data_IF_356402199032
#
_entry.id   IF_356402199032
#
_cell.length_a   1.000
_cell.length_b   1.000
_cell.length_c   1.000
_cell.angle_alpha   90.00
_cell.angle_beta   90.00
_cell.angle_gamma   90.00
#
_symmetry.space_group_name_H-M   'P 1'
#
loop_
_entity.id
_entity.type
_entity.pdbx_description
1 polymer ?
#
# COMPACT_ATOMS: atom_id res chain seq x y z
N UNK A 1 -10.38 -5.17 -25.84
CA UNK A 1 -9.60 -4.91 -24.53
C UNK A 1 -8.40 -6.15 -24.27
N UNK A 2 -7.11 -5.81 -23.97
CA UNK A 2 -6.27 -7.32 -23.96
C UNK A 2 -6.41 -7.90 -22.66
N UNK A 3 -6.85 -9.49 -22.89
CA UNK A 3 -7.28 -10.65 -21.59
C UNK A 3 -5.97 -10.49 -20.91
N UNK A 4 -4.80 -10.20 -21.25
CA UNK A 4 -3.58 -10.78 -21.11
C UNK A 4 -3.07 -9.13 -19.20
N UNK A 5 -3.68 -8.74 -19.02
CA UNK A 5 -4.19 -7.91 -17.84
C UNK A 5 -4.48 -8.31 -16.58
N UNK A 6 -5.15 -9.39 -16.78
CA UNK A 6 -5.79 -10.15 -16.24
C UNK A 6 -5.11 -11.46 -15.54
N UNK A 7 -3.89 -12.00 -16.35
CA UNK A 7 -3.58 -12.92 -16.19
C UNK A 7 -2.79 -13.74 -14.83
N UNK A 8 -3.58 -14.81 -14.01
CA UNK A 8 -3.27 -14.75 -12.63
C UNK A 8 -1.80 -16.01 -12.88
N UNK A 9 -1.71 -16.18 -14.13
CA UNK A 9 -0.66 -17.00 -14.43
C UNK A 9 0.19 -17.66 -13.32
N UNK A 10 0.63 -18.81 -12.75
CA UNK A 10 1.32 -19.31 -12.12
C UNK A 10 2.88 -18.81 -11.93
N UNK A 11 2.71 -17.77 -10.61
CA UNK A 11 4.10 -17.36 -10.13
C UNK A 11 5.24 -18.53 -10.35
N UNK A 12 6.16 -18.53 -10.92
CA UNK A 12 7.09 -19.04 -11.06
C UNK A 12 7.70 -19.06 -9.79
N UNK A 13 8.03 -20.56 -9.07
CA UNK A 13 8.65 -20.90 -7.93
C UNK A 13 10.35 -19.84 -7.83
N UNK A 14 10.16 -19.04 -7.04
CA UNK A 14 11.51 -18.38 -6.58
C UNK A 14 12.93 -18.87 -6.43
N UNK A 15 13.41 -19.39 -7.18
CA UNK A 15 15.09 -19.99 -7.12
C UNK A 15 15.96 -18.99 -6.55
N UNK A 16 16.39 -19.84 -5.88
CA UNK A 16 17.80 -18.97 -5.47
C UNK A 16 18.66 -19.32 -6.33
N UNK A 17 19.80 -17.75 -6.53
CA UNK A 17 20.85 -18.24 -7.19
C UNK A 17 21.70 -19.07 -5.99
N UNK A 18 21.81 -20.41 -5.95
CA UNK A 18 22.65 -21.00 -5.81
C UNK A 18 24.50 -20.67 -5.64
N UNK A 19 24.72 -20.11 -6.70
CA UNK A 19 26.00 -19.29 -6.88
C UNK A 19 26.27 -18.13 -6.05
N UNK A 20 25.05 -17.75 -5.56
CA UNK A 20 25.25 -16.53 -4.80
C UNK A 20 25.91 -16.35 -3.12
N UNK A 21 26.74 -15.74 -3.04
CA UNK A 21 27.50 -15.76 -1.55
C UNK A 21 26.53 -15.61 -0.21
N UNK A 22 26.89 -16.64 0.61
CA UNK A 22 26.06 -16.40 1.36
C UNK A 22 25.66 -15.22 2.48
N UNK A 23 24.50 -14.75 3.02
CA UNK A 23 24.26 -13.78 3.81
C UNK A 23 24.97 -14.07 5.23
N UNK A 24 26.35 -12.86 5.60
CA UNK A 24 27.03 -12.63 6.70
C UNK A 24 25.97 -12.30 8.03
N UNK A 25 25.19 -11.50 7.58
CA UNK A 25 24.09 -11.05 8.76
C UNK A 25 22.39 -10.97 8.80
N UNK A 26 21.62 -11.12 9.46
CA UNK A 26 20.38 -10.95 9.00
C UNK A 26 20.16 -9.76 8.14
N UNK A 27 20.70 -8.68 7.92
CA UNK A 27 20.58 -7.25 7.93
C UNK A 27 20.87 -7.70 6.12
N UNK A 28 21.65 -8.58 5.50
CA UNK A 28 21.95 -9.08 4.49
C UNK A 28 21.18 -9.76 3.89
N UNK A 29 20.58 -10.90 4.77
CA UNK A 29 19.02 -11.77 4.59
C UNK A 29 17.82 -11.06 4.15
N UNK A 30 17.70 -9.98 5.28
CA UNK A 30 16.60 -8.79 4.51
C UNK A 30 16.64 -8.31 3.71
N UNK A 31 17.71 -7.61 3.54
CA UNK A 31 17.98 -7.24 2.09
C UNK A 31 17.87 -7.93 0.51
N UNK A 32 18.48 -9.22 0.61
CA UNK A 32 18.31 -10.14 -0.76
C UNK A 32 16.57 -10.35 -0.54
N UNK A 33 15.89 -10.57 0.67
CA UNK A 33 14.13 -10.53 0.62
C UNK A 33 13.68 -9.36 -0.19
N UNK A 34 14.23 -8.19 0.22
CA UNK A 34 13.36 -7.00 0.08
C UNK A 34 13.83 -6.71 -1.70
N UNK A 35 15.17 -7.26 -1.86
CA UNK A 35 15.06 -7.24 -3.73
C UNK A 35 14.35 -7.99 -4.15
N UNK A 36 14.60 -9.02 -3.80
CA UNK A 36 13.20 -10.17 -4.16
C UNK A 36 11.56 -9.59 -4.46
N UNK A 37 10.87 -9.16 -3.55
CA UNK A 37 10.09 -8.12 -3.62
C UNK A 37 9.62 -6.96 -4.26
N UNK A 38 11.00 -6.10 -4.66
CA UNK A 38 10.72 -5.04 -5.56
C UNK A 38 10.57 -5.53 -6.83
N UNK A 39 11.79 -6.71 -7.71
CA UNK A 39 11.98 -7.02 -8.68
C UNK A 39 10.52 -8.29 -9.04
N UNK A 40 10.00 -8.30 -8.07
CA UNK A 40 8.44 -8.92 -8.35
C UNK A 40 7.55 -7.96 -8.59
N UNK A 41 7.74 -6.54 -7.91
CA UNK A 41 6.72 -5.53 -8.21
C UNK A 41 6.64 -4.90 -9.18
N UNK A 42 8.14 -4.98 -9.50
CA UNK A 42 8.47 -4.35 -11.15
C UNK A 42 7.78 -5.30 -12.54
N UNK A 43 7.67 -6.53 -12.53
CA UNK A 43 6.91 -7.34 -13.08
C UNK A 43 5.31 -7.12 -13.08
N UNK A 44 4.83 -7.48 -11.41
CA UNK A 44 3.38 -7.07 -11.63
C UNK A 44 2.99 -5.87 -11.96
N UNK A 45 4.00 -4.67 -12.05
CA UNK A 45 3.45 -3.22 -12.44
C UNK A 45 3.65 -3.37 -13.56
N UNK A 46 4.55 -4.00 -14.34
CA UNK A 46 4.53 -3.81 -15.76
C UNK A 46 3.38 -4.58 -16.65
N UNK A 47 3.12 -6.19 -16.17
CA UNK A 47 2.44 -7.11 -16.65
C UNK A 47 0.80 -6.34 -16.09
N UNK A 48 0.23 -6.30 -15.07
CA UNK A 48 -1.02 -5.38 -14.68
C UNK A 48 -1.34 -3.94 -15.03
N UNK A 49 0.11 -3.23 -15.93
CA UNK A 49 -0.24 -1.46 -15.97
C UNK A 49 -0.91 -1.25 -14.55
N UNK A 50 -0.08 -1.29 -13.11
CA UNK A 50 -0.21 -0.74 -12.75
C UNK A 50 0.33 0.63 -12.29
N UNK A 51 -0.51 1.64 -11.64
CA UNK A 51 -0.07 2.76 -11.21
C UNK A 51 0.26 3.57 -10.30
N UNK A 52 -0.16 3.14 -9.25
CA UNK A 52 -0.08 3.35 -7.88
C UNK A 52 0.61 2.15 -6.79
N UNK A 53 -0.30 0.77 -7.00
CA UNK A 53 0.85 0.05 -6.10
C UNK A 53 2.40 -0.69 -6.97
N UNK A 54 3.03 0.30 -6.71
CA UNK A 54 4.39 0.19 -7.55
C UNK A 54 5.85 0.16 -6.51
N UNK A 55 6.41 0.43 -7.20
CA UNK A 55 7.66 0.34 -5.95
C UNK A 55 8.11 1.78 -5.47
N UNK A 56 7.79 3.37 -6.26
CA UNK A 56 7.15 3.98 -5.57
C UNK A 56 6.47 4.32 -4.05
N UNK A 57 5.51 3.58 -4.45
CA UNK A 57 4.30 3.82 -3.31
C UNK A 57 4.95 2.71 -2.29
N UNK A 58 5.80 1.80 -2.24
CA UNK A 58 6.28 1.07 -1.18
C UNK A 58 7.41 1.50 -0.77
N UNK A 59 8.46 2.45 -1.49
CA UNK A 59 9.02 3.48 -0.76
C UNK A 59 8.40 4.29 0.01
N UNK A 60 7.42 4.75 -0.39
CA UNK A 60 6.51 5.63 0.43
C UNK A 60 6.11 5.76 1.53
N UNK A 61 5.29 4.22 1.75
CA UNK A 61 5.05 2.97 2.84
C UNK A 61 6.12 3.10 3.76
N UNK A 62 7.37 2.74 3.26
CA UNK A 62 8.62 2.54 4.27
C UNK A 62 9.28 4.13 4.63
N UNK A 63 9.25 4.89 3.74
CA UNK A 63 9.55 6.34 4.75
C UNK A 63 9.01 6.65 5.93
N UNK A 64 7.32 6.15 5.35
CA UNK A 64 5.93 6.97 6.76
C UNK A 64 6.13 5.49 7.97
N UNK A 65 6.75 4.49 7.73
CA UNK A 65 7.01 3.55 8.76
C UNK A 65 8.25 4.00 9.40
N UNK A 66 9.06 4.00 9.14
CA UNK A 66 10.46 4.58 9.64
C UNK A 66 10.16 6.12 10.64
N UNK A 67 9.13 6.76 10.00
CA UNK A 67 8.85 8.12 10.87
C UNK A 67 8.28 7.85 12.09
N UNK A 68 7.31 6.86 11.58
CA UNK A 68 6.25 6.19 12.88
C UNK A 68 7.81 5.86 13.49
N UNK A 69 8.20 4.51 13.66
CA UNK A 69 9.05 4.11 14.30
C UNK A 69 10.09 4.70 15.01
N UNK A 70 10.67 5.84 14.72
CA UNK A 70 11.14 6.23 15.39
C UNK A 70 11.18 7.31 16.13
N UNK A 71 9.23 8.16 15.93
CA UNK A 71 8.66 8.67 16.78
C UNK A 71 8.18 8.21 17.97
N UNK A 72 8.19 6.09 17.78
CA UNK A 72 7.94 5.72 19.11
C UNK A 72 9.18 5.20 19.78
N UNK A 73 10.33 4.82 18.81
CA UNK A 73 11.28 3.88 19.69
C UNK A 73 11.44 4.19 20.80
N UNK A 74 11.61 5.89 21.29
CA UNK A 74 12.53 5.99 22.50
C UNK A 74 11.32 5.14 23.71
N UNK A 75 10.24 4.99 23.46
CA UNK A 75 9.29 4.81 24.54
C UNK A 75 9.18 3.19 24.67
N UNK A 76 9.34 2.48 23.30
CA UNK A 76 9.17 1.22 23.01
C UNK A 76 10.73 0.64 24.04
N UNK A 77 11.99 1.29 23.80
CA UNK A 77 12.96 0.78 24.32
C UNK A 77 13.19 0.83 25.72
N UNK A 78 11.98 2.13 26.24
CA UNK A 78 12.04 1.92 28.00
C UNK A 78 11.14 0.99 28.32
N UNK A 79 10.43 0.34 27.57
CA UNK A 79 9.79 -0.71 27.89
C UNK A 79 10.45 -2.18 28.03
N UNK A 80 11.77 -2.26 27.32
CA UNK A 80 12.81 -3.52 26.82
C UNK A 80 13.49 -3.40 28.04
N UNK A 81 13.89 -4.78 28.31
CA UNK A 81 15.54 -5.05 28.77
C UNK A 81 16.44 -4.64 28.15
N UNK A 82 17.10 -3.80 29.09
CA UNK A 82 18.61 -3.06 28.67
C UNK A 82 19.79 -4.17 27.52
N UNK A 83 19.92 -4.94 28.43
CA UNK A 83 20.56 -5.97 27.56
C UNK A 83 20.37 -6.71 26.48
N UNK A 84 18.70 -6.52 25.74
CA UNK A 84 18.18 -7.16 24.69
C UNK A 84 17.46 -6.20 23.84
N UNK A 85 17.25 -4.79 24.49
CA UNK A 85 16.85 -3.49 23.50
C UNK A 85 17.77 -3.48 22.02
N UNK A 86 18.71 -3.27 22.08
CA UNK A 86 19.25 -2.92 20.74
C UNK A 86 19.45 -3.78 20.05
N UNK A 87 19.63 -5.23 20.07
CA UNK A 87 19.62 -6.16 19.16
C UNK A 87 18.44 -6.78 18.67
N UNK A 88 17.46 -6.37 19.88
CA UNK A 88 15.72 -6.87 19.07
C UNK A 88 15.16 -5.81 18.05
N UNK A 89 15.63 -4.18 19.06
CA UNK A 89 15.01 -3.22 17.70
C UNK A 89 15.91 -2.97 16.75
N UNK A 90 17.19 -3.26 16.55
CA UNK A 90 17.88 -3.53 15.00
C UNK A 90 16.54 -4.76 14.31
N UNK A 91 16.75 -5.29 14.99
CA UNK A 91 15.92 -6.81 13.95
C UNK A 91 14.35 -6.34 13.61
N UNK A 92 13.69 -5.49 14.35
CA UNK A 92 12.32 -5.52 14.30
C UNK A 92 12.48 -4.27 13.24
N UNK A 93 13.35 -3.14 13.05
CA UNK A 93 13.55 -2.58 11.94
C UNK A 93 13.77 -2.99 10.91
N UNK A 94 14.30 -3.84 10.86
CA UNK A 94 14.70 -4.93 9.80
C UNK A 94 13.16 -5.54 9.46
N UNK A 95 12.39 -5.92 10.06
CA UNK A 95 11.09 -6.98 9.50
C UNK A 95 10.03 -5.36 9.33
N UNK A 96 10.26 -4.62 9.83
CA UNK A 96 9.41 -3.00 9.50
C UNK A 96 9.57 -2.93 8.23
N UNK A 97 11.08 -2.40 8.12
CA UNK A 97 11.46 -2.41 6.18
C UNK A 97 11.21 -3.43 4.94
N UNK A 98 11.33 -4.93 5.50
CA UNK A 98 10.91 -5.68 4.89
C UNK A 98 9.38 -5.78 4.39
N UNK A 99 8.45 -5.88 5.89
CA UNK A 99 7.20 -5.48 5.51
C UNK A 99 6.92 -4.05 4.48
N UNK A 100 7.11 -3.11 5.07
CA UNK A 100 6.52 -2.04 4.44
C UNK A 100 7.16 -2.54 2.87
N UNK A 101 8.26 -2.79 2.30
CA UNK A 101 8.53 -3.01 1.50
C UNK A 101 7.56 -4.25 0.33
N UNK A 102 7.22 -5.18 1.19
CA UNK A 102 6.76 -6.43 0.26
C UNK A 102 4.99 -6.31 0.85
N UNK A 103 4.33 -5.30 1.68
CA UNK A 103 2.89 -5.71 1.47
C UNK A 103 2.36 -5.66 0.41
N UNK A 104 2.55 -5.01 -0.58
CA UNK A 104 1.59 -5.00 -1.43
C UNK A 104 2.31 -5.86 -3.41
N UNK A 105 3.12 -6.91 -2.50
CA UNK A 105 4.29 -7.30 -3.94
C UNK A 105 2.98 -8.00 -5.00
N UNK A 106 2.23 -8.43 -4.80
CA UNK A 106 0.97 -8.90 -5.82
C UNK A 106 -0.31 -8.24 -5.81
N UNK A 107 -0.61 -8.28 -6.78
CA UNK A 107 -1.78 -7.71 -6.92
C UNK A 107 -2.78 -8.60 -7.58
N UNK A 108 -4.05 -8.68 -7.10
CA UNK A 108 -4.96 -10.03 -7.57
C UNK A 108 -6.50 -8.61 -7.69
N UNK A 109 -6.62 -9.54 -9.79
CA UNK A 109 -8.01 -7.91 -9.80
C UNK A 109 -8.81 -9.30 -10.16
N UNK A 110 -10.18 -8.99 -9.68
CA UNK A 110 -11.37 -10.04 -10.48
C UNK A 110 -11.19 -9.80 -11.39
N UNK A 111 -11.89 -10.90 -12.50
CA UNK A 111 -11.96 -10.89 -13.79
C UNK A 111 -12.81 -9.95 -14.94
N UNK A 112 -12.28 -8.77 -15.26
CA UNK A 112 -13.17 -7.92 -16.09
C UNK A 112 -14.49 -8.73 -16.88
N UNK A 113 -16.04 -8.42 -16.42
CA UNK A 113 -17.01 -9.01 -17.12
C UNK A 113 -17.45 -7.96 -18.61
N UNK A 114 -17.18 -6.34 -18.03
CA UNK A 114 -18.21 -5.45 -18.54
C UNK A 114 -16.76 -4.55 -19.43
N UNK A 115 -16.96 -4.07 -20.69
CA UNK A 115 -15.97 -2.67 -21.19
C UNK A 115 -16.38 -1.81 -20.14
N UNK A 116 -14.99 -0.92 -20.22
CA UNK A 116 -15.75 0.61 -19.25
C UNK A 116 -15.77 0.78 -17.61
N UNK A 117 -15.47 -0.54 -17.14
CA UNK A 117 -15.59 -0.39 -15.81
C UNK A 117 -14.39 -0.55 -15.28
N UNK A 118 -14.32 0.11 -13.58
CA UNK A 118 -13.74 -0.10 -13.17
C UNK A 118 -12.82 -1.51 -12.84
N UNK A 119 -11.57 -1.89 -12.49
CA UNK A 119 -11.40 -2.90 -11.85
C UNK A 119 -11.42 -3.13 -10.68
N UNK A 120 -11.88 -4.54 -9.77
CA UNK A 120 -12.26 -4.77 -8.80
C UNK A 120 -11.54 -5.37 -8.03
N UNK A 121 -11.25 -5.60 -6.55
CA UNK A 121 -10.52 -6.35 -5.86
C UNK A 121 -10.99 -7.37 -5.09
N UNK A 122 -11.01 -8.57 -4.85
CA UNK A 122 -11.47 -9.05 -3.22
C UNK A 122 -10.70 -8.58 -2.02
N UNK A 123 -11.20 -8.14 -0.67
CA UNK A 123 -10.40 -8.02 0.20
C UNK A 123 -9.79 -9.07 0.67
N UNK A 124 -8.44 -9.12 0.90
CA UNK A 124 -7.30 -10.33 1.56
C UNK A 124 -6.69 -10.69 0.41
N UNK A 125 -7.06 -11.31 -0.99
CA UNK A 125 -6.59 -11.91 -1.98
C UNK A 125 -5.14 -11.50 -1.75
N UNK A 126 -4.90 -10.17 -2.13
CA UNK A 126 -3.49 -9.68 -2.57
C UNK A 126 -2.47 -10.44 -1.81
N UNK A 127 -3.03 -9.58 -0.77
CA UNK A 127 -2.28 -9.89 1.01
C UNK A 127 -1.93 -11.13 0.84
N UNK A 128 -2.78 -11.88 1.31
CA UNK A 128 -2.57 -13.46 0.87
C UNK A 128 -1.77 -14.44 0.40
N UNK A 129 -1.80 -13.82 -0.74
CA UNK A 129 -1.20 -14.17 -2.01
C UNK A 129 0.72 -13.63 -2.27
N UNK A 130 0.29 -12.65 -2.02
CA UNK A 130 1.80 -11.50 -1.30
C UNK A 130 2.50 -12.40 -0.44
N UNK A 131 1.76 -12.78 1.05
CA UNK A 131 2.34 -13.31 2.01
C UNK A 131 3.15 -15.40 1.50
N UNK A 132 1.90 -15.49 0.99
CA UNK A 132 2.23 -16.91 0.61
C UNK A 132 3.70 -16.74 -0.07
N UNK A 133 3.59 -16.21 -1.19
CA UNK A 133 4.71 -16.02 -2.12
C UNK A 133 6.19 -15.75 -1.44
N UNK A 134 6.19 -14.46 -0.79
CA UNK A 134 7.07 -14.07 0.25
C UNK A 134 7.80 -15.06 1.42
N UNK A 135 6.65 -15.53 2.23
CA UNK A 135 7.21 -16.34 2.66
C UNK A 135 7.96 -17.93 2.24
N UNK A 136 7.69 -17.92 1.25
CA UNK A 136 8.05 -19.59 0.15
C UNK A 136 9.63 -19.13 -0.37
N UNK A 137 9.70 -17.91 -0.73
CA UNK A 137 11.03 -17.46 -0.56
C UNK A 137 12.19 -17.21 0.45
N UNK A 138 11.66 -16.81 1.55
CA UNK A 138 12.35 -16.60 3.03
C UNK A 138 12.20 -18.15 3.46
N UNK A 139 11.51 -19.37 3.04
CA UNK A 139 11.98 -20.87 3.28
C UNK A 139 12.77 -20.75 2.70
N UNK A 140 12.97 -21.27 1.44
CA UNK A 140 13.69 -21.55 0.24
C UNK A 140 15.12 -20.70 0.78
N UNK A 141 15.22 -19.70 1.48
CA UNK A 141 16.76 -18.90 2.00
C UNK A 141 17.09 -19.39 3.14
N UNK A 142 16.82 -19.76 3.93
CA UNK A 142 16.82 -20.71 5.09
C UNK A 142 16.94 -21.60 5.02
N UNK A 143 16.45 -22.69 4.18
CA UNK A 143 17.03 -24.01 3.84
C UNK A 143 18.82 -23.78 3.25
N UNK A 144 18.37 -23.24 2.23
CA UNK A 144 19.49 -23.06 1.97
C UNK A 144 20.75 -22.61 2.49
N UNK A 145 20.73 -21.79 3.35
CA UNK A 145 21.76 -21.35 4.80
C UNK A 145 21.70 -22.05 5.08
N UNK A 146 20.90 -22.75 6.11
CA UNK A 146 20.97 -23.73 6.87
C UNK A 146 21.55 -25.29 6.35
N UNK A 147 21.53 -25.90 5.12
CA UNK A 147 22.59 -26.40 4.43
C UNK A 147 23.62 -26.44 4.60
N UNK A 148 24.29 -25.10 4.19
CA UNK A 148 25.80 -25.07 4.51
C UNK A 148 26.44 -24.12 5.77
N UNK A 149 25.31 -23.64 6.47
CA UNK A 149 25.53 -23.20 8.15
C UNK A 149 24.84 -23.35 9.21
N UNK A 150 24.23 -24.46 9.62
CA UNK A 150 23.25 -24.73 10.30
C UNK A 150 22.98 -23.86 11.92
N UNK A 151 22.16 -22.72 12.45
CA UNK A 151 21.66 -21.99 13.17
C UNK A 151 22.84 -20.60 13.23
N UNK A 152 22.56 -20.51 11.58
CA UNK A 152 23.46 -19.39 11.28
C UNK A 152 22.41 -18.34 11.79
N UNK A 153 23.01 -17.11 11.54
CA UNK A 153 22.60 -15.63 12.33
C UNK A 153 21.49 -14.99 11.28
N UNK A 154 22.08 -15.22 10.39
CA UNK A 154 21.01 -14.56 9.34
C UNK A 154 19.68 -15.33 8.48
N UNK A 155 19.24 -16.40 9.52
CA UNK A 155 17.92 -17.42 9.47
C UNK A 155 17.37 -16.46 9.85
N UNK A 156 16.10 -16.08 9.30
CA UNK A 156 14.56 -15.84 9.71
C UNK A 156 14.22 -17.07 10.61
N UNK A 157 13.25 -16.26 11.98
CA UNK A 157 12.96 -17.33 12.61
C UNK A 157 11.41 -17.42 12.42
N UNK A 158 10.37 -18.26 13.16
CA UNK A 158 9.53 -18.80 13.05
C UNK A 158 8.19 -17.23 13.58
N UNK A 159 9.05 -16.74 14.83
CA UNK A 159 8.25 -15.41 14.88
C UNK A 159 8.45 -13.89 13.79
N UNK A 160 9.56 -14.07 13.25
CA UNK A 160 9.74 -13.19 12.32
C UNK A 160 8.65 -13.36 11.26
N UNK A 161 8.94 -14.61 10.68
CA UNK A 161 7.70 -15.13 9.31
C UNK A 161 6.07 -14.82 10.39
N UNK A 162 5.91 -15.01 11.69
CA UNK A 162 5.16 -14.47 12.33
C UNK A 162 4.50 -12.70 12.05
N UNK A 163 5.73 -12.04 12.64
CA UNK A 163 4.91 -10.86 12.59
C UNK A 163 4.76 -10.24 10.86
N UNK A 164 5.61 -10.72 9.88
CA UNK A 164 5.84 -10.59 8.82
C UNK A 164 3.93 -10.66 7.73
N UNK A 165 3.74 -11.82 8.25
CA UNK A 165 2.25 -12.52 8.43
C UNK A 165 0.88 -11.52 8.80
N UNK A 166 1.17 -11.15 10.05
CA UNK A 166 0.18 -10.11 11.07
C UNK A 166 0.50 -8.60 10.29
N UNK A 167 1.63 -8.34 9.64
CA UNK A 167 1.97 -7.20 9.35
C UNK A 167 1.01 -6.23 8.00
N UNK A 168 1.24 -7.65 7.03
CA UNK A 168 0.99 -7.92 5.74
C UNK A 168 -0.67 -7.97 6.01
N UNK A 169 -1.13 -9.00 6.90
CA UNK A 169 -2.90 -8.82 6.94
C UNK A 169 -3.33 -7.64 7.58
N UNK A 170 -2.38 -6.16 8.33
CA UNK A 170 -2.75 -5.45 9.51
C UNK A 170 -3.45 -4.40 7.93
N UNK A 171 -2.87 -4.87 6.77
CA UNK A 171 -3.41 -3.64 5.50
C UNK A 171 -4.20 -3.81 5.16
N UNK A 172 -4.98 -4.94 5.40
CA UNK A 172 -6.37 -5.07 4.38
C UNK A 172 -7.68 -4.32 5.13
N UNK A 173 -8.06 -3.77 4.18
CA UNK A 173 -8.87 -2.81 3.88
C UNK A 173 -10.15 -2.82 3.35
N UNK A 174 -11.25 -2.63 4.28
CA UNK A 174 -12.45 -2.62 4.38
C UNK A 174 -13.10 -1.44 4.25
N UNK A 175 -14.48 -1.53 3.28
CA UNK A 175 -14.93 -0.49 2.93
C UNK A 175 -16.45 -0.22 4.28
N UNK A 176 -16.36 1.07 4.70
CA UNK A 176 -17.41 1.37 5.52
C UNK A 176 -18.25 2.38 4.70
N UNK A 177 -19.60 1.90 4.68
CA UNK A 177 -21.02 2.21 3.97
C UNK A 177 -21.15 3.53 4.62
N UNK A 178 -21.21 4.01 5.55
CA UNK A 178 -21.80 4.30 6.88
C UNK A 178 -21.03 5.93 6.11
N UNK A 179 -19.51 6.14 6.32
CA UNK A 179 -18.80 6.96 6.14
C UNK A 179 -18.07 7.22 4.53
N UNK A 180 -18.37 6.44 3.41
CA UNK A 180 -18.11 6.14 2.35
C UNK A 180 -16.87 6.56 2.29
N UNK A 181 -16.17 5.33 2.71
CA UNK A 181 -14.83 5.69 2.81
C UNK A 181 -13.83 4.27 3.57
N UNK A 182 -12.28 3.74 3.58
CA UNK A 182 -12.32 2.75 3.75
C UNK A 182 -11.07 2.25 5.14
N UNK A 183 -10.87 1.62 5.94
CA UNK A 183 -10.32 1.39 6.91
C UNK A 183 -9.70 0.07 6.95
N UNK A 184 -8.78 0.28 7.86
CA UNK A 184 -8.10 -1.18 8.31
C UNK A 184 -8.72 -2.27 9.56
N UNK A 185 -9.34 -3.15 9.48
CA UNK A 185 -10.29 -3.20 10.94
C UNK A 185 -9.12 -3.80 11.63
N UNK A 186 -8.23 -4.42 11.71
CA UNK A 186 -7.44 -5.19 12.31
C UNK A 186 -7.17 -3.82 13.28
N UNK A 187 -6.80 -2.34 12.83
CA UNK A 187 -6.38 -1.46 14.19
C UNK A 187 -7.24 -1.42 15.05
N UNK A 188 -8.53 -1.65 14.54
CA UNK A 188 -9.96 -1.58 15.87
C UNK A 188 -10.20 -2.74 16.52
N UNK A 189 -9.59 -3.96 16.45
CA UNK A 189 -9.73 -5.25 16.98
C UNK A 189 -9.07 -5.31 18.08
N UNK A 190 -9.91 -4.92 19.31
CA UNK A 190 -9.23 -4.88 20.75
C UNK A 190 -9.15 -6.38 21.34
N UNK A 191 -10.07 -7.47 21.09
CA UNK A 191 -9.20 -8.73 21.28
C UNK A 191 -7.98 -8.99 20.44
N UNK A 192 -7.42 -8.63 19.35
CA UNK A 192 -5.95 -8.66 18.90
C UNK A 192 -5.25 -7.85 19.58
N UNK A 193 -4.17 -8.69 20.16
CA UNK A 193 -3.25 -7.90 20.60
C UNK A 193 -2.29 -7.91 19.37
N UNK A 194 -2.28 -6.86 18.53
CA UNK A 194 -1.81 -6.75 17.56
C UNK A 194 -0.78 -6.10 17.37
N UNK A 195 0.97 -6.72 17.55
CA UNK A 195 1.87 -5.90 17.11
C UNK A 195 1.98 -4.83 16.94
N UNK A 196 3.32 -4.08 17.60
CA UNK A 196 3.69 -3.10 16.98
C UNK A 196 4.04 -2.90 15.77
N UNK A 197 4.64 -3.66 14.99
CA UNK A 197 5.16 -3.87 13.17
C UNK A 197 4.13 -3.86 12.48
N UNK A 198 3.10 -4.61 13.08
CA UNK A 198 1.75 -4.20 12.17
C UNK A 198 0.74 -3.36 12.35
N UNK A 199 0.94 -2.84 13.24
CA UNK A 199 0.14 -1.41 13.57
C UNK A 199 1.14 0.22 12.63
N UNK A 200 2.65 -0.26 12.97
CA UNK A 200 3.06 0.90 12.02
C UNK A 200 3.50 0.38 10.60
N UNK A 201 3.12 -0.51 10.22
CA UNK A 201 2.55 -0.45 8.56
C UNK A 201 1.20 -0.37 8.23
N UNK A 202 0.50 -1.08 8.64
CA UNK A 202 -1.03 -0.54 8.63
C UNK A 202 -1.66 1.20 8.75
N UNK A 203 -0.77 1.93 9.50
CA UNK A 203 -0.47 3.17 9.88
C UNK A 203 -0.03 3.69 8.87
N UNK A 204 1.00 3.53 8.20
CA UNK A 204 2.41 4.02 7.72
C UNK A 204 1.64 3.40 6.04
N UNK A 205 0.60 2.47 5.81
CA UNK A 205 -0.15 2.47 4.03
C UNK A 205 -0.64 3.23 4.07
N UNK A 206 -1.96 3.79 4.82
CA UNK A 206 -2.81 4.77 4.68
C UNK A 206 -2.29 5.88 5.30
N UNK A 207 -0.94 6.34 5.42
CA UNK A 207 -0.44 7.23 5.96
C UNK A 207 -0.23 9.20 5.53
N UNK A 208 -0.37 8.75 4.24
CA UNK A 208 -0.10 9.83 2.99
C UNK A 208 -0.38 11.27 3.41
N UNK A 209 -1.87 11.20 3.28
CA UNK A 209 -2.75 12.62 3.98
C UNK A 209 -1.94 12.99 5.18
N UNK A 210 -1.71 12.01 6.18
CA UNK A 210 -1.61 12.49 7.94
C UNK A 210 -0.11 13.15 7.86
N UNK A 211 0.90 12.36 7.05
CA UNK A 211 2.22 12.62 7.33
C UNK A 211 3.07 13.21 6.10
N UNK A 212 2.93 13.38 5.04
CA UNK A 212 3.09 14.04 3.50
C UNK A 212 2.13 15.19 2.87
N UNK A 213 0.64 15.97 3.70
CA UNK A 213 -0.57 16.27 2.76
C UNK A 213 -0.83 16.71 1.98
N UNK A 214 -1.55 17.57 1.24
CA UNK A 214 -2.60 18.01 0.59
C UNK A 214 -2.05 17.21 -0.96
N UNK A 215 -0.74 17.70 -1.63
CA UNK A 215 -0.14 17.24 -2.57
C UNK A 215 0.09 15.92 -3.43
N UNK A 216 1.03 15.30 -2.29
CA UNK A 216 1.26 14.05 -2.01
C UNK A 216 -0.35 12.70 -2.28
N UNK A 217 -1.07 13.38 -0.96
CA UNK A 217 -2.73 12.96 -1.42
C UNK A 217 -3.03 13.10 -2.57
N UNK A 218 -3.19 14.01 -3.20
CA UNK A 218 -3.85 14.18 -4.54
C UNK A 218 -3.46 13.13 -5.40
N UNK A 219 -2.09 13.28 -5.57
CA UNK A 219 -1.35 12.45 -6.77
C UNK A 219 -1.62 11.18 -6.18
N UNK A 220 -1.82 10.31 -5.02
CA UNK A 220 -1.67 8.74 -4.99
C UNK A 220 -3.36 8.35 -5.31
N UNK A 221 -4.25 9.88 -5.37
CA UNK A 221 -5.52 9.84 -5.93
C UNK A 221 -5.61 9.75 -7.28
N UNK A 222 -4.86 10.52 -8.13
CA UNK A 222 -4.53 10.30 -9.54
C UNK A 222 -4.10 8.56 -9.91
N UNK A 223 -3.25 8.44 -9.21
CA UNK A 223 -2.45 6.93 -9.84
C UNK A 223 -3.44 5.54 -9.03
N UNK A 224 -4.09 5.84 -8.64
CA UNK A 224 -5.58 4.92 -8.05
C UNK A 224 -6.23 5.24 -8.68
N UNK A 225 -6.86 5.97 -9.53
CA UNK A 225 -7.13 6.34 -10.53
C UNK A 225 -6.87 5.60 -12.26
N UNK A 226 -5.92 5.82 -12.16
CA UNK A 226 -5.52 5.11 -13.43
C UNK A 226 -5.58 4.03 -13.65
N UNK A 227 -4.70 3.54 -12.03
CA UNK A 227 -4.59 1.90 -11.88
C UNK A 227 -5.89 0.58 -11.85
N UNK A 228 -7.02 1.56 -11.43
CA UNK A 228 -8.30 1.17 -11.28
C UNK A 228 -8.80 1.19 -12.14
N UNK A 229 -8.83 2.36 -13.23
CA UNK A 229 -9.57 2.19 -14.68
C UNK A 229 -8.66 2.24 -15.72
N UNK A 230 -8.12 1.21 -16.29
CA UNK A 230 -6.97 1.46 -17.62
C UNK A 230 -7.63 1.55 -18.84
N UNK A 231 -8.74 1.02 -19.02
CA UNK A 231 -9.76 1.40 -20.21
C UNK A 231 -9.82 2.90 -20.60
N UNK A 232 -9.81 3.91 -19.36
CA UNK A 232 -8.98 5.00 -19.94
C UNK A 232 -8.12 5.48 -20.54
N UNK A 233 -7.15 4.96 -20.54
CA UNK A 233 -5.37 5.62 -20.68
C UNK A 233 -5.30 5.52 -21.85
N UNK A 234 -6.11 4.88 -23.08
CA UNK A 234 -5.61 5.41 -24.82
C UNK A 234 -6.86 6.46 -24.35
N UNK A 235 -7.80 6.72 -24.29
CA UNK A 235 -8.80 8.12 -24.46
C UNK A 235 -7.95 8.92 -23.69
N UNK A 236 -7.17 9.05 -22.69
CA UNK A 236 -6.63 10.18 -22.48
C UNK A 236 -5.32 10.47 -23.40
N UNK A 237 -5.12 9.56 -23.76
CA UNK A 237 -3.23 9.74 -24.84
C UNK A 237 -3.51 9.79 -26.18
N UNK A 238 -5.00 9.49 -26.73
CA UNK A 238 -4.79 9.55 -28.08
C UNK A 238 -6.15 10.78 -28.56
N UNK A 239 -6.96 11.56 -27.61
CA UNK A 239 -8.14 12.16 -26.89
C UNK A 239 -8.97 11.81 -28.07
N UNK A 240 -9.18 10.97 -28.53
CA UNK A 240 -10.32 10.07 -29.15
C UNK A 240 -10.51 8.90 -28.81
N UNK A 241 -11.92 8.52 -29.16
CA UNK A 241 -12.65 6.93 -28.67
C UNK A 241 -12.69 6.62 -30.17
N UNK A 242 -12.15 5.04 -30.00
CA UNK A 242 -12.37 4.39 -31.29
C UNK A 242 -13.54 4.19 -32.08
N UNK A 243 -13.56 5.00 -32.94
CA UNK A 243 -14.78 5.03 -34.24
C UNK A 243 -15.66 3.45 -34.13
N UNK A 244 -14.54 2.25 -34.07
CA UNK A 244 -15.27 0.83 -33.80
C UNK A 244 -16.31 0.52 -32.69
N UNK A 245 -16.61 1.33 -31.84
CA UNK A 245 -17.11 0.97 -31.17
C UNK A 245 -18.77 0.85 -31.04
N UNK A 246 -19.46 -0.42 -30.86
CA UNK A 246 -20.91 -0.44 -31.04
C UNK A 246 -21.53 0.87 -29.84
N UNK A 247 -20.70 1.44 -28.78
CA UNK A 247 -21.19 2.58 -27.62
C UNK A 247 -21.15 3.70 -28.05
N UNK A 248 -22.16 4.62 -28.64
CA UNK A 248 -21.93 6.06 -28.70
C UNK A 248 -20.53 6.88 -27.93
N UNK A 249 -20.05 7.55 -28.49
CA UNK A 249 -19.14 8.37 -28.16
C UNK A 249 -19.82 8.89 -26.71
N UNK A 250 -20.60 10.03 -26.39
CA UNK A 250 -21.15 10.67 -25.51
C UNK A 250 -21.59 9.50 -24.41
N UNK A 251 -21.91 8.67 -24.60
CA UNK A 251 -22.11 7.51 -23.32
C UNK A 251 -21.04 7.45 -22.70
N UNK A 252 -19.72 7.17 -22.99
CA UNK A 252 -18.29 6.54 -22.69
C UNK A 252 -17.74 8.12 -22.15
N UNK A 253 -18.11 9.45 -22.60
CA UNK A 253 -17.65 10.48 -21.84
C UNK A 253 -18.70 10.88 -20.18
N UNK A 254 -19.69 10.73 -20.44
CA UNK A 254 -20.80 10.65 -19.23
C UNK A 254 -19.54 9.39 -18.46
N UNK A 255 -20.03 8.37 -18.78
CA UNK A 255 -19.17 7.27 -17.94
C UNK A 255 -18.03 7.17 -17.17
N UNK A 256 -17.05 8.44 -18.04
CA UNK A 256 -15.94 8.01 -17.51
C UNK A 256 -15.86 9.60 -16.79
N UNK A 257 -17.07 11.40 -17.00
CA UNK A 257 -16.98 11.51 -15.87
C UNK A 257 -17.86 11.43 -14.46
N UNK A 258 -18.47 10.56 -15.00
CA UNK A 258 -19.03 9.55 -13.51
C UNK A 258 -18.09 9.01 -12.61
N UNK A 259 -17.04 8.51 -13.22
CA UNK A 259 -15.86 7.77 -12.61
C UNK A 259 -15.20 8.54 -11.77
N UNK A 260 -14.97 9.79 -12.94
CA UNK A 260 -13.82 11.07 -12.13
C UNK A 260 -14.53 11.90 -10.72
N UNK A 261 -15.76 11.89 -11.19
CA UNK A 261 -16.46 12.28 -9.63
C UNK A 261 -16.88 11.50 -8.74
N UNK A 262 -17.05 10.10 -9.00
CA UNK A 262 -16.93 9.15 -7.99
C UNK A 262 -15.67 9.27 -7.13
N UNK A 263 -14.53 9.28 -7.82
CA UNK A 263 -13.43 9.86 -7.33
C UNK A 263 -12.94 10.59 -6.41
N UNK A 264 -13.51 12.04 -6.92
CA UNK A 264 -12.84 12.91 -5.83
C UNK A 264 -14.04 13.13 -4.97
N UNK A 265 -15.49 12.72 -4.62
CA UNK A 265 -16.24 12.07 -3.76
C UNK A 265 -15.04 11.88 -2.38
N UNK A 266 -15.00 10.30 -3.11
CA UNK A 266 -14.29 9.37 -2.74
C UNK A 266 -12.91 9.57 -1.77
N UNK A 267 -12.45 10.52 -2.11
CA UNK A 267 -10.98 11.47 -1.92
C UNK A 267 -11.54 12.14 -0.56
N UNK A 268 -12.61 13.68 -0.41
CA UNK A 268 -12.95 14.16 0.49
C UNK A 268 -13.41 13.11 1.56
N UNK A 269 -14.22 12.13 1.22
CA UNK A 269 -14.84 11.43 2.44
C UNK A 269 -13.68 10.32 2.86
N UNK A 270 -13.00 9.80 2.37
CA UNK A 270 -11.24 8.88 2.80
C UNK A 270 -10.32 10.11 3.84
N UNK A 271 -10.32 11.71 3.24
CA UNK A 271 -9.95 12.36 4.24
C UNK A 271 -10.55 12.85 5.61
N UNK A 272 -11.45 12.57 5.77
CA UNK A 272 -12.35 13.02 6.87
C UNK A 272 -12.22 11.72 7.12
N UNK A 273 -13.08 10.80 6.80
CA UNK A 273 -13.01 9.35 7.24
C UNK A 273 -11.12 9.11 8.38
N UNK A 274 -10.24 9.45 7.40
CA UNK A 274 -8.93 9.26 8.20
C UNK A 274 -8.88 10.27 9.44
N UNK A 275 -8.89 11.26 9.41
CA UNK A 275 -9.09 12.57 10.65
C UNK A 275 -9.97 11.78 11.74
N UNK A 276 -11.07 11.27 11.41
CA UNK A 276 -12.18 10.92 12.40
C UNK A 276 -11.90 9.57 12.99
N UNK A 277 -10.65 9.01 12.49
CA UNK A 277 -10.47 7.22 13.04
C UNK A 277 -9.11 7.58 13.58
N UNK A 278 -8.09 8.52 13.07
CA UNK A 278 -6.76 8.27 14.07
C UNK A 278 -7.10 8.17 15.27
N UNK A 279 -7.46 8.80 16.09
CA UNK A 279 -7.28 7.99 17.83
C UNK A 279 -7.57 7.34 18.10
N UNK A 280 -8.47 6.57 16.88
CA UNK A 280 -8.86 5.23 17.48
C UNK A 280 -7.70 3.94 16.48
N UNK A 281 -6.88 4.69 15.73
CA UNK A 281 -6.12 3.68 15.49
C UNK A 281 -4.93 3.99 15.98
N UNK A 282 -4.42 4.96 16.83
CA UNK A 282 -3.37 4.67 17.68
C UNK A 282 -3.50 4.01 18.67
N UNK A 283 -4.71 3.97 19.32
CA UNK A 283 -4.85 3.06 20.52
C UNK A 283 -4.62 1.66 20.29
N UNK A 284 -2.91 0.94 21.10
CA UNK A 284 -2.04 0.38 21.23
C UNK A 284 -0.88 0.66 21.51
N UNK A 285 -1.18 2.36 21.47
CA UNK A 285 0.71 2.77 21.47
C UNK A 285 0.04 3.55 23.21
N UNK A 286 1.55 3.96 23.76
CA UNK A 286 1.31 4.52 25.13
C UNK A 286 0.85 5.97 24.94
N UNK A 287 0.22 6.83 26.21
CA UNK A 287 0.05 7.98 25.74
C UNK A 287 1.33 9.32 25.27
N UNK A 288 2.22 8.50 26.12
CA UNK A 288 3.67 9.78 25.31
C UNK A 288 3.59 9.29 23.71
N UNK A 289 3.50 8.11 23.46
CA UNK A 289 3.55 7.52 21.88
C UNK A 289 2.49 8.20 21.11
N UNK A 290 1.75 8.33 21.53
CA UNK A 290 -0.02 8.92 20.74
C UNK A 290 0.42 10.23 20.82
N UNK A 291 0.76 10.74 21.44
CA UNK A 291 1.22 12.45 22.06
C UNK A 291 2.06 12.97 20.20
N UNK A 292 2.89 12.24 20.32
CA UNK A 292 4.31 12.31 19.80
C UNK A 292 3.54 12.09 17.91
N UNK A 293 2.89 11.01 17.79
CA UNK A 293 2.53 10.39 16.32
C UNK A 293 1.49 11.45 16.04
N UNK A 294 0.78 12.18 17.04
CA UNK A 294 -0.57 12.94 16.47
C UNK A 294 0.01 14.37 16.20
N UNK A 295 1.46 14.91 16.91
CA UNK A 295 1.34 16.03 16.76
C UNK A 295 2.38 16.06 15.34
N UNK A 296 3.60 15.04 15.62
CA UNK A 296 4.67 15.41 14.78
C UNK A 296 4.85 14.39 13.67
N UNK A 297 4.05 13.41 13.56
CA UNK A 297 3.99 12.72 12.56
C UNK A 297 2.95 12.58 11.56
N UNK A 298 1.22 12.54 12.09
CA UNK A 298 0.13 12.80 11.45
C UNK A 298 -0.51 14.06 11.81
N UNK A 299 1.05 15.26 11.56
CA UNK A 299 0.07 16.49 11.98
C UNK A 299 -0.87 16.93 10.71
N UNK A 300 -1.05 16.36 9.65
CA UNK A 300 -1.98 17.07 8.61
C UNK A 300 -3.36 16.48 8.38
N UNK A 301 -3.53 15.64 9.36
CA UNK A 301 -5.00 15.16 9.91
C UNK A 301 -5.44 16.16 10.85
N UNK A 302 -5.35 16.91 10.46
CA UNK A 302 -6.34 18.44 11.30
C UNK A 302 -7.63 19.16 10.34
N UNK A 303 -8.17 19.55 11.27
CA UNK A 303 -9.81 20.59 10.40
C UNK A 303 -9.45 21.77 9.30
N UNK A 304 -8.26 21.89 9.22
CA UNK A 304 -8.05 22.67 8.35
C UNK A 304 -7.67 22.56 7.11
N UNK A 305 -6.81 21.15 7.04
CA UNK A 305 -6.53 20.65 6.02
C UNK A 305 -7.68 19.70 5.54
N UNK A 306 -8.65 19.57 5.93
CA UNK A 306 -9.55 18.49 6.17
C UNK A 306 -10.17 19.62 5.12
N UNK A 307 -10.93 21.04 5.34
CA UNK A 307 -11.43 21.72 4.96
C UNK A 307 -11.00 22.32 3.39
N UNK A 308 -9.61 22.58 3.15
CA UNK A 308 -8.58 22.71 2.37
C UNK A 308 -9.26 21.80 1.23
N UNK A 309 -8.85 20.02 1.63
CA UNK A 309 -9.08 19.46 0.89
C UNK A 309 -10.83 19.25 0.22
N UNK A 310 -11.88 19.65 0.96
CA UNK A 310 -13.35 19.98 0.93
C UNK A 310 -13.31 20.89 -0.47
N UNK A 311 -12.74 21.97 -0.10
CA UNK A 311 -12.86 23.64 -1.12
C UNK A 311 -12.26 23.27 -2.80
N UNK A 312 -11.29 22.85 -2.24
CA UNK A 312 -10.43 22.40 -3.60
C UNK A 312 -10.65 21.44 -4.55
N UNK A 313 -11.39 20.42 -3.32
CA UNK A 313 -11.32 18.89 -4.62
C UNK A 313 -13.62 19.24 -5.40
N UNK A 314 -13.61 18.73 -6.64
CA UNK A 314 -14.62 19.39 -7.28
C UNK A 314 -15.69 18.08 -7.06
N UNK A 315 -16.78 18.21 -6.09
CA UNK A 315 -17.61 16.82 -5.70
C UNK A 315 -18.68 17.27 -6.53
N UNK A 316 -19.52 18.41 -7.02
CA UNK A 316 -20.45 18.80 -7.35
C UNK A 316 -21.37 18.02 -8.56
N UNK A 317 -22.40 17.34 -8.53
CA UNK A 317 -23.16 16.68 -9.74
C UNK A 317 -22.84 17.15 -10.77
N UNK A 318 -22.84 18.44 -10.43
CA UNK A 318 -23.08 19.33 -12.45
C UNK A 318 -21.52 19.45 -13.12
N UNK A 319 -20.40 19.18 -11.97
CA UNK A 319 -18.63 19.09 -12.58
C UNK A 319 -18.93 18.68 -13.92
N UNK A 320 -18.11 19.44 -14.37
CA UNK A 320 -18.34 19.00 -15.93
C UNK A 320 -16.74 18.25 -16.28
N UNK A 321 -16.69 17.93 -17.69
CA UNK A 321 -15.76 16.60 -17.51
C UNK A 321 -14.24 17.29 -17.86
N UNK A 322 -14.16 18.46 -17.83
CA UNK A 322 -12.77 19.29 -18.29
C UNK A 322 -11.66 19.67 -16.90
N UNK A 323 -12.92 19.90 -15.84
CA UNK A 323 -12.89 20.58 -14.67
C UNK A 323 -12.07 19.17 -13.94
N UNK A 324 -12.80 18.06 -13.69
CA UNK A 324 -12.13 16.68 -13.39
C UNK A 324 -11.24 16.37 -14.17
N UNK A 325 -10.70 16.70 -15.28
CA UNK A 325 -9.38 16.15 -16.13
C UNK A 325 -8.43 17.55 -15.48
N UNK A 326 -8.86 18.30 -15.41
CA UNK A 326 -7.84 19.68 -14.99
C UNK A 326 -7.27 19.35 -13.45
N UNK A 327 -8.81 18.34 -12.63
CA UNK A 327 -7.82 18.49 -11.47
C UNK A 327 -7.06 16.92 -10.73
N UNK A 328 -7.41 16.19 -11.95
CA UNK A 328 -6.63 14.65 -11.73
C UNK A 328 -5.07 15.01 -12.45
N UNK A 329 -4.71 16.23 -13.47
CA UNK A 329 -4.08 15.85 -13.93
C UNK A 329 -3.71 14.75 -14.55
N UNK A 330 -4.08 13.85 -15.23
CA UNK A 330 -3.53 12.15 -15.29
C UNK A 330 -2.39 12.18 -16.70
N UNK A 331 -2.73 12.94 -17.15
CA UNK A 331 -1.79 13.19 -18.64
C UNK A 331 -0.13 13.56 -17.92
N UNK A 332 -0.25 14.05 -16.60
CA UNK A 332 1.46 14.20 -16.03
C UNK A 332 1.75 12.81 -15.78
N UNK A 333 1.10 11.38 -15.46
CA UNK A 333 1.59 10.08 -14.85
C UNK A 333 1.50 9.00 -15.87
N UNK A 334 1.17 9.74 -17.16
CA UNK A 334 0.98 8.77 -18.44
C UNK A 334 1.95 9.02 -19.59
N UNK A 335 2.79 10.01 -19.44
CA UNK A 335 4.09 10.41 -20.08
C UNK A 335 5.42 9.73 -19.67
N UNK A 336 5.55 8.52 -19.33
CA UNK A 336 6.70 7.81 -19.48
C UNK A 336 7.14 7.02 -20.92
#
# INVERSE_FOLDING_TARGET
MNQRNQDNQYLSHPSIDESDQLPSSFVEAVTRVKTFALLEMEKETERKQLYYHTCDHVNGVQRRADRIFQAIRPDWEAGLDNDIAPDYLSRIKQLIDLCAIAHDMVQEFLPQIQPYTSRRRESGVSEAATITKLLDYIKNQNEWISKQTPNHLALFTDSDLQIITEAINATICWYDTSDNTIYQPDLYSYDKNLSLVARIIALADLGTLGMEGIEAFNEEGSLLFLEENPDIIPIILNQDIPDSEAIDKQTIYENLRQRLLKRTRFQVNFAKGRMARLARELKGFTAEAIAVLTHDVFKYLNPAIIKAIEFSTPTANDTNFEELIEFFQLDKYLKN
#
